data_IF_464679302641
#
_entry.id   IF_464679302641
#
_cell.length_a   1.000
_cell.length_b   1.000
_cell.length_c   1.000
_cell.angle_alpha   90.00
_cell.angle_beta   90.00
_cell.angle_gamma   90.00
#
_symmetry.space_group_name_H-M   'P 1'
#
loop_
_entity.id
_entity.type
_entity.pdbx_description
1 polymer ?
#
# COMPACT_ATOMS: atom_id res chain seq x y z
N UNK A 1 35.36 17.10 55.32
CA UNK A 1 34.99 16.31 54.29
C UNK A 1 33.39 16.57 53.86
N UNK A 2 33.73 17.69 52.80
CA UNK A 2 33.36 16.96 51.53
C UNK A 2 32.06 16.64 50.84
N UNK A 3 31.00 17.62 49.86
CA UNK A 3 30.00 17.94 49.21
C UNK A 3 30.21 16.56 48.77
N UNK A 4 28.79 16.43 47.62
CA UNK A 4 28.68 15.66 46.56
C UNK A 4 27.36 15.59 46.70
N UNK A 5 26.80 16.26 45.46
CA UNK A 5 25.32 16.60 44.55
C UNK A 5 24.74 15.99 43.45
N UNK A 6 23.56 15.18 42.96
CA UNK A 6 22.91 15.14 41.86
C UNK A 6 22.76 13.78 42.20
N UNK A 7 21.38 13.35 41.05
CA UNK A 7 21.07 14.00 39.79
C UNK A 7 19.85 13.08 39.60
N UNK A 8 18.62 14.52 39.46
CA UNK A 8 17.15 14.25 38.89
C UNK A 8 17.38 13.51 37.61
N UNK A 9 17.16 12.65 37.01
CA UNK A 9 17.05 11.50 36.08
C UNK A 9 15.93 12.75 35.18
N UNK A 10 16.23 13.97 34.58
CA UNK A 10 15.33 14.14 33.36
C UNK A 10 15.57 12.80 32.09
N UNK A 11 14.25 12.98 31.85
CA UNK A 11 14.31 12.20 30.54
C UNK A 11 14.99 13.08 29.46
N UNK A 12 16.44 11.92 28.70
CA UNK A 12 16.50 12.44 27.67
C UNK A 12 15.57 13.05 26.47
N UNK A 13 15.62 14.34 25.95
CA UNK A 13 15.17 14.80 25.06
C UNK A 13 14.72 14.08 24.06
N UNK A 14 13.09 14.04 23.70
CA UNK A 14 12.61 12.44 22.42
C UNK A 14 13.09 13.52 21.49
N UNK A 15 14.07 12.76 20.69
CA UNK A 15 14.64 13.44 19.33
C UNK A 15 13.20 13.50 18.15
N UNK A 16 12.45 12.84 18.44
CA UNK A 16 10.98 12.95 17.38
C UNK A 16 10.05 14.40 17.67
N UNK A 17 10.42 14.69 19.12
CA UNK A 17 9.64 16.01 19.44
C UNK A 17 10.28 17.40 18.31
N UNK A 18 11.54 17.47 18.58
CA UNK A 18 12.25 19.08 17.81
C UNK A 18 11.91 18.31 15.99
N UNK A 19 12.08 17.32 15.82
CA UNK A 19 11.75 16.29 14.28
C UNK A 19 10.58 16.72 13.74
N UNK A 20 9.24 16.73 14.51
CA UNK A 20 8.10 16.87 14.74
C UNK A 20 7.91 18.78 14.15
N UNK A 21 8.26 19.37 15.20
CA UNK A 21 7.84 20.82 15.08
C UNK A 21 8.76 21.41 14.09
N UNK A 22 9.97 20.65 13.76
CA UNK A 22 10.81 21.19 12.12
C UNK A 22 9.51 21.03 11.23
N UNK A 23 8.79 19.95 11.69
CA UNK A 23 8.07 19.30 10.19
C UNK A 23 6.89 20.29 10.20
N UNK A 24 6.29 20.49 11.08
CA UNK A 24 5.33 21.57 11.41
C UNK A 24 5.63 23.18 10.78
N UNK A 25 6.78 23.51 10.92
CA UNK A 25 7.47 24.79 10.67
C UNK A 25 7.98 24.21 8.63
N UNK A 26 8.50 23.13 8.59
CA UNK A 26 8.79 22.85 7.14
C UNK A 26 7.37 22.46 6.72
N UNK A 27 6.36 22.42 7.05
CA UNK A 27 5.07 22.62 6.14
C UNK A 27 4.34 23.81 6.11
N UNK A 28 4.97 24.89 6.39
CA UNK A 28 4.85 26.02 6.62
C UNK A 28 5.62 26.64 5.39
N UNK A 29 6.85 25.74 5.10
CA UNK A 29 7.69 26.07 3.72
C UNK A 29 7.74 25.28 2.73
N UNK A 30 7.07 24.32 3.03
CA UNK A 30 7.13 23.39 1.29
C UNK A 30 5.77 24.01 0.49
N UNK A 31 5.74 24.72 0.17
CA UNK A 31 5.35 25.67 -0.93
C UNK A 31 6.37 25.73 -2.01
N UNK A 32 6.84 24.55 -2.44
CA UNK A 32 8.31 24.71 -2.65
C UNK A 32 9.32 22.80 -3.15
N UNK A 33 9.60 22.28 -4.10
CA UNK A 33 9.96 21.49 -4.52
C UNK A 33 11.49 20.52 -4.04
N UNK A 34 11.91 19.46 -4.03
CA UNK A 34 12.41 18.03 -4.62
C UNK A 34 13.66 17.80 -4.57
N UNK A 35 13.40 16.59 -4.24
CA UNK A 35 14.97 15.43 -4.63
C UNK A 35 15.92 15.22 -4.02
N UNK A 36 15.98 13.34 -3.81
CA UNK A 36 17.33 13.03 -3.50
C UNK A 36 17.53 11.41 -3.15
N UNK A 37 17.72 10.61 -4.38
CA UNK A 37 17.91 9.09 -4.26
C UNK A 37 19.60 8.52 -3.67
N UNK A 38 19.20 7.09 -3.07
CA UNK A 38 20.56 6.75 -4.08
C UNK A 38 20.29 5.25 -3.29
N UNK A 39 20.43 4.11 -4.04
CA UNK A 39 20.49 2.48 -4.48
C UNK A 39 22.03 1.64 -3.84
N UNK A 40 21.31 0.51 -3.12
CA UNK A 40 22.52 -0.80 -3.64
C UNK A 40 21.87 -2.16 -3.61
N UNK A 41 22.36 -3.13 -5.12
CA UNK A 41 21.63 -4.20 -5.48
C UNK A 41 22.38 -5.44 -4.88
N UNK A 42 21.37 -6.77 -4.80
CA UNK A 42 22.19 -8.16 -5.28
C UNK A 42 21.06 -8.75 -5.46
N UNK A 43 21.48 -9.59 -6.61
CA UNK A 43 21.28 -10.92 -7.64
C UNK A 43 20.15 -11.98 -7.43
N UNK A 44 19.53 -12.36 -7.79
CA UNK A 44 18.92 -13.84 -7.08
C UNK A 44 17.87 -14.02 -8.44
N UNK A 45 18.18 -15.43 -9.57
CA UNK A 45 17.54 -15.97 -10.25
C UNK A 45 16.43 -15.62 -11.31
N UNK A 46 16.52 -15.71 -12.52
CA UNK A 46 15.36 -15.42 -13.51
C UNK A 46 14.32 -16.08 -13.82
N UNK A 47 13.08 -15.75 -12.91
CA UNK A 47 11.82 -16.56 -13.41
C UNK A 47 10.94 -15.69 -14.54
N UNK A 48 10.88 -16.11 -15.21
CA UNK A 48 9.86 -15.25 -16.81
C UNK A 48 8.95 -15.38 -16.35
N UNK A 49 7.21 -14.83 -16.38
CA UNK A 49 6.04 -15.15 -15.89
C UNK A 49 5.72 -14.60 -17.15
N UNK A 50 4.28 -15.26 -17.61
CA UNK A 50 3.55 -15.20 -18.79
C UNK A 50 2.11 -14.82 -19.12
N UNK A 51 1.97 -13.08 -18.55
CA UNK A 51 0.46 -12.69 -18.50
C UNK A 51 0.00 -12.96 -20.01
N UNK A 52 -1.48 -13.20 -19.87
CA UNK A 52 -2.36 -12.89 -20.87
C UNK A 52 -2.84 -11.41 -21.28
N UNK A 53 -2.42 -11.58 -22.73
CA UNK A 53 -3.20 -10.23 -23.36
C UNK A 53 -4.22 -10.37 -24.42
N UNK A 54 -5.54 -9.48 -24.40
CA UNK A 54 -6.17 -9.52 -25.56
C UNK A 54 -5.48 -8.84 -26.93
N UNK A 55 -5.67 -9.49 -27.96
CA UNK A 55 -5.20 -9.46 -29.35
C UNK A 55 -6.44 -9.40 -30.00
N UNK A 56 -6.32 -8.17 -31.18
CA UNK A 56 -7.27 -9.04 -31.99
C UNK A 56 -6.61 -9.57 -33.21
N UNK A 57 -7.23 -11.10 -33.25
CA UNK A 57 -7.28 -11.88 -34.26
C UNK A 57 -8.09 -12.05 -35.52
N UNK A 58 -8.36 -10.69 -36.68
CA UNK A 58 -9.29 -10.82 -37.11
C UNK A 58 -10.89 -10.63 -37.11
N UNK A 59 -11.55 -10.94 -37.81
CA UNK A 59 -12.99 -10.82 -37.51
C UNK A 59 -13.75 -12.51 -37.83
N UNK A 60 -14.38 -12.59 -37.12
CA UNK A 60 -15.54 -13.81 -37.96
C UNK A 60 -16.03 -13.84 -38.87
N UNK A 61 -16.63 -14.92 -39.64
CA UNK A 61 -17.58 -14.65 -40.79
C UNK A 61 -18.94 -13.58 -40.84
N UNK A 62 -19.46 -12.83 -39.48
CA UNK A 62 -20.21 -12.11 -39.47
C UNK A 62 -19.84 -10.52 -38.73
N UNK A 63 -18.28 -10.07 -39.20
CA UNK A 63 -17.91 -9.03 -38.71
C UNK A 63 -17.57 -9.03 -37.45
N UNK A 64 -17.75 -9.75 -36.49
CA UNK A 64 -17.11 -9.64 -35.23
C UNK A 64 -15.80 -9.45 -35.05
N UNK A 65 -15.14 -8.90 -34.18
CA UNK A 65 -13.57 -8.98 -33.68
C UNK A 65 -13.75 -10.28 -32.96
N UNK A 66 -12.58 -11.17 -33.53
CA UNK A 66 -12.08 -12.34 -32.59
C UNK A 66 -10.91 -11.99 -31.96
N UNK A 67 -11.17 -12.02 -30.77
CA UNK A 67 -10.41 -11.75 -29.50
C UNK A 67 -9.68 -12.97 -29.53
N UNK A 68 -8.27 -12.98 -29.67
CA UNK A 68 -7.26 -14.43 -29.22
C UNK A 68 -6.52 -13.54 -27.70
N UNK A 69 -6.23 -14.54 -26.74
CA UNK A 69 -5.42 -14.29 -25.87
C UNK A 69 -3.80 -14.96 -25.80
N UNK A 70 -3.00 -13.81 -26.06
CA UNK A 70 -1.74 -14.22 -26.43
C UNK A 70 -0.78 -14.07 -25.14
N UNK A 71 0.26 -15.14 -24.77
CA UNK A 71 1.33 -15.45 -23.28
C UNK A 71 2.17 -13.89 -23.80
N UNK A 72 2.48 -13.21 -23.16
CA UNK A 72 3.64 -12.37 -23.16
C UNK A 72 4.60 -12.14 -21.92
N UNK A 73 5.61 -12.57 -22.02
CA UNK A 73 6.70 -12.82 -20.83
C UNK A 73 6.94 -11.63 -20.19
N UNK A 74 6.43 -11.38 -18.64
CA UNK A 74 6.84 -10.83 -17.81
C UNK A 74 8.17 -10.95 -17.66
N UNK A 75 9.44 -9.75 -17.28
CA UNK A 75 10.92 -10.41 -17.11
C UNK A 75 10.86 -10.03 -15.71
N UNK A 76 11.92 -10.59 -14.94
CA UNK A 76 12.15 -11.11 -14.01
C UNK A 76 13.26 -10.00 -13.56
N UNK A 77 13.59 -9.04 -15.23
CA UNK A 77 14.47 -7.92 -15.01
C UNK A 77 13.35 -6.25 -14.81
N UNK A 78 12.05 -6.68 -15.29
CA UNK A 78 10.61 -5.81 -15.00
C UNK A 78 10.29 -5.91 -13.52
N UNK A 79 10.67 -7.02 -12.80
CA UNK A 79 9.96 -6.91 -11.30
C UNK A 79 11.02 -6.29 -10.71
N UNK A 80 12.17 -6.43 -11.14
CA UNK A 80 13.59 -6.06 -10.15
C UNK A 80 12.98 -4.70 -10.18
N UNK A 81 13.23 -4.19 -12.20
CA UNK A 81 13.27 -2.51 -11.75
C UNK A 81 12.17 -1.77 -11.22
N UNK A 82 10.92 -2.42 -11.47
CA UNK A 82 9.68 -2.09 -10.21
C UNK A 82 9.73 -2.56 -9.16
N UNK A 83 10.18 -3.17 -8.63
CA UNK A 83 10.37 -3.40 -6.98
C UNK A 83 11.36 -2.05 -6.33
N UNK A 84 12.72 -1.58 -7.08
CA UNK A 84 13.15 -0.49 -6.78
C UNK A 84 12.72 0.75 -7.37
N UNK A 85 11.86 0.93 -7.90
CA UNK A 85 10.81 2.50 -7.93
C UNK A 85 9.36 2.28 -7.33
N UNK A 86 9.18 1.51 -6.42
CA UNK A 86 8.36 0.76 -5.70
C UNK A 86 7.92 1.49 -4.56
N UNK A 87 7.02 2.87 -4.45
CA UNK A 87 6.43 3.46 -3.68
C UNK A 87 6.64 2.38 -2.24
N UNK A 88 6.67 3.46 -0.87
CA UNK A 88 6.44 1.89 0.22
C UNK A 88 4.95 2.43 0.63
N UNK A 89 4.69 0.82 1.03
CA UNK A 89 3.28 0.85 0.98
C UNK A 89 2.98 1.23 2.43
N UNK A 90 3.56 1.79 3.23
CA UNK A 90 3.46 2.21 4.33
C UNK A 90 2.97 3.62 4.59
N UNK A 91 3.68 4.49 3.69
CA UNK A 91 3.94 6.26 3.43
C UNK A 91 3.31 6.29 2.49
N UNK A 92 3.02 6.26 0.96
CA UNK A 92 2.41 6.07 0.14
C UNK A 92 1.49 5.14 -0.35
N UNK A 93 0.75 4.31 -0.02
CA UNK A 93 -0.53 3.30 -0.30
C UNK A 93 -1.15 3.86 -1.38
N UNK A 94 -1.55 5.02 -1.75
CA UNK A 94 -1.91 5.50 -2.70
C UNK A 94 -1.67 5.36 -4.39
N UNK A 95 -0.30 5.82 -3.99
CA UNK A 95 0.70 5.91 -5.13
C UNK A 95 1.61 4.44 -5.80
N UNK A 96 1.53 3.92 -4.58
CA UNK A 96 1.93 2.56 -4.71
C UNK A 96 0.74 1.43 -5.64
N UNK A 97 -0.57 2.05 -5.20
CA UNK A 97 -2.01 1.34 -6.05
C UNK A 97 -1.40 1.35 -7.21
N UNK A 98 -1.68 3.05 -7.62
CA UNK A 98 -1.63 3.56 -9.04
C UNK A 98 -0.21 2.59 -10.21
N UNK A 99 0.79 3.14 -9.11
CA UNK A 99 2.31 2.21 -9.48
C UNK A 99 2.08 0.94 -9.91
N UNK A 100 1.21 0.45 -8.95
CA UNK A 100 1.13 -1.39 -9.27
C UNK A 100 0.19 -1.19 -10.15
N UNK A 101 -0.65 -0.65 -9.90
CA UNK A 101 -1.96 -0.92 -11.43
C UNK A 101 -1.78 -0.70 -12.69
N UNK A 102 -0.63 0.35 -12.97
CA UNK A 102 -0.10 0.68 -14.04
C UNK A 102 0.79 -0.73 -14.36
N UNK A 103 1.72 -1.03 -13.54
CA UNK A 103 2.97 -1.63 -13.76
C UNK A 103 1.89 -3.50 -14.30
N UNK A 104 0.92 -3.95 -13.60
CA UNK A 104 -0.16 -4.92 -13.74
C UNK A 104 -0.46 -4.73 -15.29
N UNK A 105 -0.76 -3.68 -15.71
CA UNK A 105 -1.30 -2.86 -16.93
C UNK A 105 -2.62 -3.82 -17.32
N UNK A 106 -2.98 -3.52 -18.34
CA UNK A 106 -4.39 -4.08 -18.64
C UNK A 106 -4.43 -6.28 -19.04
N UNK A 107 -3.04 -6.54 -18.62
CA UNK A 107 -3.10 -8.20 -18.69
C UNK A 107 -3.96 -8.85 -17.49
N UNK A 108 -3.92 -9.63 -17.76
CA UNK A 108 -5.06 -10.94 -17.67
C UNK A 108 -3.46 -11.90 -17.15
N UNK A 109 -3.57 -12.21 -15.39
CA UNK A 109 -2.49 -13.02 -14.71
C UNK A 109 -3.44 -14.00 -14.17
N UNK A 110 -2.76 -15.14 -13.90
CA UNK A 110 -3.22 -16.55 -13.60
C UNK A 110 -3.44 -15.77 -11.80
N UNK A 111 -4.14 -17.01 -11.18
CA UNK A 111 -3.91 -16.86 -9.35
C UNK A 111 -2.20 -17.22 -9.12
N UNK A 112 -1.44 -18.46 -9.84
CA UNK A 112 -0.29 -18.43 -9.83
C UNK A 112 1.30 -17.29 -9.56
N UNK A 113 0.83 -16.61 -10.80
CA UNK A 113 1.43 -15.90 -11.41
C UNK A 113 1.35 -14.41 -10.41
N UNK A 114 0.16 -14.38 -9.65
CA UNK A 114 -0.21 -12.96 -9.10
C UNK A 114 0.70 -13.40 -7.32
N UNK A 115 0.01 -14.42 -7.36
CA UNK A 115 1.15 -14.51 -6.16
C UNK A 115 2.51 -15.02 -6.25
N UNK A 116 2.99 -15.09 -7.27
CA UNK A 116 4.46 -15.13 -7.25
C UNK A 116 4.99 -13.19 -7.54
N UNK A 117 3.86 -12.67 -8.33
CA UNK A 117 4.80 -11.29 -7.97
C UNK A 117 4.67 -10.46 -6.90
N UNK A 118 3.03 -10.75 -6.06
CA UNK A 118 3.25 -10.12 -4.79
C UNK A 118 4.07 -10.98 -3.91
N UNK A 119 4.49 -12.32 -4.00
CA UNK A 119 5.53 -12.97 -2.81
C UNK A 119 6.57 -12.09 -3.60
N UNK A 120 7.33 -11.79 -4.44
CA UNK A 120 8.15 -11.25 -4.64
C UNK A 120 8.42 -9.19 -4.21
N UNK A 121 7.19 -8.93 -4.62
CA UNK A 121 7.13 -7.66 -4.50
C UNK A 121 7.17 -7.16 -2.70
N UNK A 122 6.20 -7.92 -2.00
CA UNK A 122 5.65 -7.44 -0.77
C UNK A 122 6.27 -8.43 0.15
N UNK A 123 6.30 -7.91 1.53
CA UNK A 123 6.76 -8.90 2.79
C UNK A 123 5.41 -10.20 3.03
N UNK A 124 5.73 -10.74 3.84
CA UNK A 124 4.63 -11.91 4.29
C UNK A 124 3.42 -11.26 5.06
N UNK A 125 4.02 -9.89 5.44
CA UNK A 125 3.45 -9.17 6.68
C UNK A 125 2.16 -8.79 6.01
N UNK A 126 3.07 -7.54 4.86
CA UNK A 126 2.58 -6.74 3.84
C UNK A 126 1.33 -7.32 3.35
N UNK A 127 1.48 -8.68 2.72
CA UNK A 127 0.47 -9.46 1.82
C UNK A 127 -0.61 -9.77 2.69
N UNK A 128 -0.12 -9.93 3.61
CA UNK A 128 -1.58 -10.29 5.01
C UNK A 128 -1.93 -9.07 5.51
N UNK A 129 -1.69 -7.73 5.24
CA UNK A 129 -2.15 -6.42 4.99
C UNK A 129 -3.21 -6.05 3.98
N UNK A 130 -2.54 -6.51 2.63
CA UNK A 130 -3.04 -5.58 1.38
C UNK A 130 -4.31 -6.92 1.30
N UNK A 131 -4.43 -8.52 1.82
CA UNK A 131 -4.99 -9.17 1.48
C UNK A 131 -6.45 -8.91 2.39
N UNK A 132 -6.12 -8.62 3.44
CA UNK A 132 -7.03 -8.30 4.56
C UNK A 132 -8.23 -7.48 4.12
N UNK A 133 -7.44 -6.32 3.79
CA UNK A 133 -8.37 -4.77 3.56
C UNK A 133 -8.86 -5.22 1.66
N UNK A 134 -8.13 -5.74 1.49
CA UNK A 134 -8.62 -6.40 -0.38
C UNK A 134 -10.03 -6.97 0.27
N UNK A 135 -10.12 -7.70 0.62
CA UNK A 135 -11.50 -8.40 1.53
C UNK A 135 -12.64 -7.40 2.29
N UNK A 136 -11.61 -6.41 3.33
CA UNK A 136 -12.74 -5.81 4.05
C UNK A 136 -13.30 -5.14 2.56
N UNK A 137 -12.60 -4.18 1.82
CA UNK A 137 -13.32 -3.43 0.40
C UNK A 137 -14.14 -4.55 -0.27
N UNK A 138 -14.16 -5.37 -0.39
CA UNK A 138 -14.74 -6.11 -1.33
C UNK A 138 -16.54 -6.26 -0.57
N UNK A 139 -16.13 -6.95 0.69
CA UNK A 139 -17.36 -7.40 1.48
C UNK A 139 -18.00 -6.27 1.86
N UNK A 140 -17.23 -4.57 2.12
CA UNK A 140 -18.22 -3.13 2.00
C UNK A 140 -18.58 -2.90 0.53
N UNK A 141 -18.23 -3.24 -0.35
CA UNK A 141 -18.96 -2.55 -2.14
C UNK A 141 -20.37 -3.82 -1.96
N UNK A 142 -20.03 -5.17 -1.55
CA UNK A 142 -21.22 -5.93 -1.37
C UNK A 142 -21.72 -5.78 -0.37
N UNK A 143 -22.52 -5.20 0.40
CA UNK A 143 -23.32 -4.80 1.69
C UNK A 143 -24.67 -4.51 1.02
N UNK A 144 -25.78 -5.23 1.49
CA UNK A 144 -26.63 -5.08 0.81
C UNK A 144 -27.02 -6.30 -0.38
N UNK A 145 -26.38 -6.61 -0.80
CA UNK A 145 -26.48 -7.52 -2.25
C UNK A 145 -26.79 -8.86 -1.98
N UNK A 146 -27.87 -8.84 -2.13
CA UNK A 146 -28.36 -10.32 -1.99
C UNK A 146 -27.71 -11.45 -2.50
N UNK A 147 -27.50 -12.55 -1.92
CA UNK A 147 -26.25 -13.34 -2.45
C UNK A 147 -24.72 -13.50 -2.89
N UNK A 148 -24.48 -11.45 -2.10
CA UNK A 148 -23.13 -11.33 -2.05
C UNK A 148 -21.95 -12.93 -2.07
N UNK A 149 -20.82 -12.68 -2.80
CA UNK A 149 -20.27 -13.64 -3.02
C UNK A 149 -18.60 -13.25 -1.66
N UNK A 150 -18.27 -13.83 -0.80
CA UNK A 150 -17.59 -13.59 0.43
C UNK A 150 -16.54 -13.48 -0.29
N UNK A 151 -15.46 -12.28 0.34
CA UNK A 151 -14.18 -11.83 0.16
C UNK A 151 -13.22 -12.71 0.12
N UNK A 152 -13.38 -13.17 0.72
CA UNK A 152 -12.60 -14.64 1.43
C UNK A 152 -12.51 -15.92 -0.25
N UNK A 153 -13.46 -15.86 -0.73
CA UNK A 153 -13.78 -16.79 -1.88
C UNK A 153 -13.09 -15.59 -3.47
N UNK A 154 -13.33 -14.54 -2.97
CA UNK A 154 -12.65 -13.78 -4.07
C UNK A 154 -11.37 -13.39 -4.09
N UNK A 155 -10.80 -13.56 -2.61
CA UNK A 155 -8.81 -13.88 -2.25
C UNK A 155 -8.67 -15.21 -1.85
N UNK A 156 -9.07 -16.33 -2.44
CA UNK A 156 -8.59 -17.18 -2.20
C UNK A 156 -6.65 -16.98 -1.70
N UNK A 157 -7.36 -18.34 -0.21
CA UNK A 157 -5.76 -18.48 0.23
C UNK A 157 -4.66 -19.53 -0.44
N UNK A 158 -5.20 -20.52 -1.38
CA UNK A 158 -4.68 -21.30 -2.22
C UNK A 158 -5.34 -21.46 -3.65
N UNK A 159 -4.61 -22.14 -4.55
CA UNK A 159 -5.04 -22.20 -5.92
C UNK A 159 -6.26 -22.62 -5.97
N UNK A 160 -7.41 -21.67 -7.02
CA UNK A 160 -8.45 -22.33 -6.62
C UNK A 160 -8.50 -23.19 -8.09
N UNK A 161 -7.93 -23.71 -9.10
CA UNK A 161 -7.84 -24.11 -10.04
C UNK A 161 -8.49 -23.83 -11.29
N UNK A 162 -8.53 -22.27 -11.43
CA UNK A 162 -9.22 -21.18 -12.08
C UNK A 162 -8.02 -21.57 -13.68
N UNK A 163 -8.71 -22.14 -14.66
CA UNK A 163 -8.45 -22.32 -15.78
C UNK A 163 -8.54 -21.05 -16.63
N UNK A 164 -7.50 -20.81 -17.32
CA UNK A 164 -7.46 -19.29 -18.12
C UNK A 164 -8.38 -19.34 -19.92
N UNK A 165 -8.48 -20.71 -20.29
CA UNK A 165 -9.55 -20.86 -21.30
C UNK A 165 -10.80 -20.90 -20.92
N UNK A 166 -11.11 -21.01 -19.67
CA UNK A 166 -12.85 -20.39 -19.28
C UNK A 166 -12.75 -18.79 -18.98
N UNK A 167 -13.95 -18.04 -19.88
CA UNK A 167 -14.41 -17.03 -19.73
C UNK A 167 -14.79 -16.17 -18.40
N UNK A 168 -15.38 -17.33 -17.53
CA UNK A 168 -15.44 -17.14 -16.39
C UNK A 168 -14.78 -17.07 -14.98
N UNK A 169 -13.53 -18.18 -15.36
CA UNK A 169 -12.48 -17.98 -14.76
C UNK A 169 -11.56 -16.76 -15.21
N UNK A 170 -11.44 -16.31 -16.55
CA UNK A 170 -10.90 -14.40 -16.81
C UNK A 170 -11.55 -13.75 -15.60
N UNK A 171 -12.95 -13.71 -15.64
CA UNK A 171 -13.59 -12.79 -14.67
C UNK A 171 -12.49 -12.57 -13.44
N UNK A 172 -12.93 -13.74 -12.66
CA UNK A 172 -12.52 -14.35 -11.58
C UNK A 172 -10.74 -13.65 -11.47
N UNK A 173 -9.62 -14.04 -12.16
CA UNK A 173 -8.26 -13.60 -12.59
C UNK A 173 -8.24 -12.31 -12.57
N UNK A 174 -9.24 -11.27 -13.20
CA UNK A 174 -9.30 -9.53 -13.42
C UNK A 174 -9.51 -8.98 -12.35
N UNK A 175 -10.84 -9.76 -11.62
CA UNK A 175 -11.13 -9.60 -10.90
C UNK A 175 -10.39 -9.40 -9.24
N UNK A 176 -9.66 -10.58 -9.20
CA UNK A 176 -8.84 -10.51 -8.17
C UNK A 176 -7.28 -9.65 -8.20
N UNK A 177 -7.24 -9.04 -9.55
CA UNK A 177 -6.10 -8.19 -9.70
C UNK A 177 -6.59 -7.14 -8.67
N UNK A 178 -8.45 -6.42 -9.34
CA UNK A 178 -8.62 -5.42 -9.10
C UNK A 178 -8.90 -5.03 -7.70
N UNK A 179 -8.89 -6.61 -6.75
CA UNK A 179 -8.86 -6.51 -5.39
C UNK A 179 -7.56 -6.14 -5.09
N UNK A 180 -6.37 -6.77 -5.55
CA UNK A 180 -5.16 -6.85 -4.89
C UNK A 180 -5.09 -5.21 -4.91
N UNK A 181 -5.08 -4.35 -6.38
CA UNK A 181 -4.73 -2.81 -6.03
C UNK A 181 -5.69 -2.15 -5.47
N UNK A 182 -6.87 -2.23 -5.19
CA UNK A 182 -7.96 -1.70 -3.97
C UNK A 182 -7.39 -2.33 -2.39
N UNK A 183 -7.25 -3.51 -2.35
CA UNK A 183 -6.52 -4.00 -1.37
C UNK A 183 -4.98 -3.01 -0.78
N UNK A 184 -3.88 -2.86 -1.90
CA UNK A 184 -2.68 -1.68 -1.71
C UNK A 184 -3.55 -0.66 -1.29
N UNK A 185 -4.35 -0.17 -1.52
CA UNK A 185 -5.06 1.38 -1.61
C UNK A 185 -5.60 1.48 -0.60
N UNK A 186 -6.43 0.70 0.40
CA UNK A 186 -6.66 0.78 1.42
C UNK A 186 -6.10 -0.13 2.28
N UNK A 187 -4.38 -0.77 2.18
CA UNK A 187 -3.77 -1.34 3.47
C UNK A 187 -3.56 0.06 4.27
N UNK A 188 -4.20 -0.26 5.67
CA UNK A 188 -3.96 0.26 6.16
C UNK A 188 -2.34 0.51 6.95
N UNK A 189 -1.27 1.27 7.27
CA UNK A 189 -0.86 0.26 7.90
C UNK A 189 -1.26 -0.44 9.25
N UNK A 190 -0.40 -1.34 9.88
CA UNK A 190 -0.90 -1.80 11.41
C UNK A 190 -0.62 -1.42 11.98
N UNK A 191 -1.07 -0.39 12.80
CA UNK A 191 -0.09 0.34 13.89
C UNK A 191 -0.39 1.86 13.56
N UNK A 192 -2.00 1.94 13.84
CA UNK A 192 -2.05 3.27 14.80
C UNK A 192 -0.96 2.75 16.21
N UNK A 193 -0.36 3.89 15.66
CA UNK A 193 1.17 4.34 16.98
C UNK A 193 0.52 5.20 17.98
N UNK A 194 -0.71 4.86 18.26
CA UNK A 194 -1.45 5.91 19.54
C UNK A 194 -0.30 6.41 20.67
N UNK A 195 0.24 5.25 20.84
CA UNK A 195 1.65 5.38 22.02
C UNK A 195 2.46 6.06 21.59
N UNK A 196 2.96 6.49 20.07
CA UNK A 196 4.05 7.18 19.86
C UNK A 196 3.26 8.69 19.63
N UNK A 197 2.05 8.70 19.18
CA UNK A 197 1.20 10.33 19.20
C UNK A 197 1.06 10.70 20.31
N UNK A 198 0.54 9.99 21.35
CA UNK A 198 0.52 10.48 23.12
C UNK A 198 2.33 10.21 24.03
N UNK A 199 3.00 9.88 22.99
CA UNK A 199 4.88 10.09 23.76
C UNK A 199 5.35 11.37 23.34
N UNK A 200 4.20 12.43 23.17
CA UNK A 200 4.82 14.00 23.34
C UNK A 200 4.23 14.47 24.26
N UNK A 201 5.17 14.81 25.55
CA UNK A 201 4.83 15.72 25.99
C UNK A 201 5.03 17.11 26.06
N UNK A 202 4.50 18.26 26.63
CA UNK A 202 4.48 19.86 26.46
C UNK A 202 5.79 20.27 26.93
N UNK A 203 6.78 20.92 26.27
CA UNK A 203 7.84 21.78 26.78
C UNK A 203 7.97 23.26 27.58
N UNK A 204 8.29 23.53 28.29
CA UNK A 204 8.31 24.17 29.58
C UNK A 204 8.13 25.90 28.92
N UNK A 205 8.61 25.92 27.82
CA UNK A 205 8.58 27.39 27.07
C UNK A 205 7.47 27.60 25.65
N UNK A 206 6.59 26.42 25.60
CA UNK A 206 5.59 26.52 24.62
C UNK A 206 4.53 26.69 25.33
N UNK A 207 3.59 27.52 24.19
CA UNK A 207 1.94 27.88 24.25
C UNK A 207 1.20 26.20 24.37
N UNK A 208 -0.28 26.89 25.08
CA UNK A 208 -0.60 25.47 24.87
C UNK A 208 -1.63 25.46 23.28
N UNK A 209 -1.49 26.22 22.84
CA UNK A 209 -1.62 26.62 21.35
C UNK A 209 -0.59 26.08 20.51
N UNK A 210 0.06 26.30 20.48
CA UNK A 210 1.40 25.31 19.61
C UNK A 210 1.36 23.87 19.63
N UNK A 211 1.68 23.44 21.48
CA UNK A 211 1.42 22.21 21.47
C UNK A 211 -0.12 21.15 21.18
N UNK A 212 -1.43 22.49 21.17
CA UNK A 212 -2.23 21.73 20.45
C UNK A 212 -2.01 21.79 19.00
N UNK A 213 -1.15 22.03 18.33
CA UNK A 213 -1.24 22.18 16.91
C UNK A 213 -0.46 20.64 16.64
N UNK A 214 0.45 20.64 17.47
CA UNK A 214 1.34 19.70 17.04
C UNK A 214 0.90 18.58 18.17
N UNK A 215 -0.05 17.90 18.84
CA UNK A 215 -0.73 17.10 19.04
C UNK A 215 -1.90 16.76 17.65
N UNK A 216 -2.31 17.51 17.07
CA UNK A 216 -3.13 17.83 15.91
C UNK A 216 -2.57 17.03 14.79
N UNK A 217 -1.72 17.47 14.81
CA UNK A 217 -0.43 16.92 13.41
C UNK A 217 0.22 15.66 13.30
N UNK A 218 0.22 15.44 14.60
CA UNK A 218 0.74 14.08 15.03
C UNK A 218 -0.37 13.04 14.99
N UNK A 219 -1.21 13.49 15.58
CA UNK A 219 -2.74 12.76 15.51
C UNK A 219 -3.40 12.18 14.07
N UNK A 220 -3.32 13.35 13.25
CA UNK A 220 -3.40 13.12 11.91
C UNK A 220 -2.57 12.21 10.92
N UNK A 221 -1.29 12.62 11.36
CA UNK A 221 -0.07 12.29 10.66
C UNK A 221 0.36 10.43 10.97
N UNK A 222 0.32 9.86 12.60
CA UNK A 222 0.19 8.59 12.60
C UNK A 222 -0.98 7.68 13.43
N UNK A 223 -2.34 8.87 13.05
CA UNK A 223 -3.68 7.94 13.67
C UNK A 223 -4.46 7.92 12.14
N UNK A 224 -4.39 8.86 11.54
CA UNK A 224 -5.39 8.83 9.96
C UNK A 224 -6.80 9.28 10.85
N UNK A 225 -6.80 10.04 12.15
CA UNK A 225 -7.76 10.84 12.54
C UNK A 225 -7.47 11.85 12.36
N UNK A 226 -8.36 12.86 11.67
CA UNK A 226 -8.52 13.80 11.44
C UNK A 226 -9.31 14.29 13.18
N UNK A 227 -8.57 15.27 13.79
CA UNK A 227 -9.77 15.50 15.18
C UNK A 227 -10.46 16.65 14.23
N UNK A 228 -12.05 16.16 14.52
CA UNK A 228 -12.75 17.01 13.90
C UNK A 228 -13.29 18.34 14.72
N UNK A 229 -12.99 19.20 13.76
CA UNK A 229 -13.02 20.50 14.62
C UNK A 229 -14.59 20.50 15.28
N UNK A 230 -14.85 20.30 16.40
CA UNK A 230 -16.85 20.44 16.82
C UNK A 230 -16.86 21.98 16.64
N UNK A 231 -18.30 21.02 15.43
CA UNK A 231 -19.24 21.88 15.22
C UNK A 231 -19.78 23.03 16.73
N UNK A 232 -19.96 24.77 16.72
CA UNK A 232 -20.00 25.08 17.66
C UNK A 232 -21.62 25.41 17.27
#
# INVERSE_FOLDING_TARGET
>A
MLQLRGKVGGLPPVPQYEELKQELDSLAEVAGPSSGAVTRSRAKREQTLYPLREMPNGLTTEGVPVTTFVNVPLTSSDLRNYKLSMPSLQSEPITLAESLDLFLGPNIYTFVELQHILGYLFTPEEKGQIRRAAIAYWNKTQEGVVNAIDGEVKFPLADPGWDNQNPEHRIQMMDLKKIIVQGVKTAMPQGRNLAKAFEIGQLKDESAAEFLNIIKYSLNKYSGLAPETPEY
#
